data_IF_756035110070
#
_entry.id   IF_756035110070
#
_cell.length_a   1.000
_cell.length_b   1.000
_cell.length_c   1.000
_cell.angle_alpha   90.00
_cell.angle_beta   90.00
_cell.angle_gamma   90.00
#
_symmetry.space_group_name_H-M   'P 1'
#
loop_
_entity.id
_entity.type
_entity.pdbx_description
1 polymer ?
#
# COMPACT_ATOMS: atom_id res chain seq x y z
N UNK A 1 24.58 -25.94 -16.04
CA UNK A 1 24.29 -27.71 -14.95
C UNK A 1 23.36 -26.50 -13.65
N UNK A 2 22.97 -25.37 -13.85
CA UNK A 2 22.58 -24.44 -13.13
C UNK A 2 20.28 -24.58 -13.16
N UNK A 3 20.21 -24.98 -14.38
CA UNK A 3 18.83 -24.92 -14.19
C UNK A 3 18.20 -26.31 -13.76
N UNK A 4 18.82 -27.32 -13.51
CA UNK A 4 18.35 -28.72 -13.23
C UNK A 4 17.88 -28.69 -11.99
N UNK A 5 18.62 -27.49 -10.99
CA UNK A 5 19.20 -27.75 -9.35
C UNK A 5 17.98 -26.86 -8.91
N UNK A 6 17.53 -25.55 -9.43
CA UNK A 6 16.79 -24.93 -8.95
C UNK A 6 15.33 -25.88 -9.25
N UNK A 7 14.96 -26.21 -10.41
CA UNK A 7 13.52 -27.40 -9.97
C UNK A 7 13.59 -28.29 -9.23
N UNK A 8 14.80 -29.08 -8.96
CA UNK A 8 15.25 -30.63 -8.04
C UNK A 8 14.51 -30.17 -6.43
N UNK A 9 14.25 -28.59 -6.23
CA UNK A 9 13.98 -28.23 -4.36
C UNK A 9 12.70 -28.00 -4.23
N UNK A 10 12.10 -27.41 -5.37
CA UNK A 10 10.42 -26.99 -5.46
C UNK A 10 9.47 -28.17 -4.94
N UNK A 11 10.10 -29.11 -4.81
CA UNK A 11 9.23 -29.83 -4.29
C UNK A 11 9.24 -30.34 -2.99
N UNK A 12 10.20 -29.88 -2.01
CA UNK A 12 10.44 -29.83 -0.74
C UNK A 12 10.35 -29.22 0.46
N UNK A 13 9.49 -27.85 0.27
CA UNK A 13 8.72 -26.46 0.06
C UNK A 13 7.43 -26.27 0.33
N UNK A 14 6.61 -25.48 1.82
CA UNK A 14 6.25 -24.95 2.02
C UNK A 14 5.95 -23.51 1.18
N UNK A 15 3.91 -23.71 0.80
CA UNK A 15 3.80 -22.21 0.22
C UNK A 15 2.45 -21.85 0.92
N UNK A 16 2.59 -20.38 1.35
CA UNK A 16 1.32 -20.48 2.23
C UNK A 16 0.96 -18.95 1.04
N UNK A 17 -0.69 -19.29 1.19
CA UNK A 17 -1.39 -18.37 1.28
C UNK A 17 -2.38 -17.47 2.76
N UNK A 18 -2.42 -15.68 2.84
CA UNK A 18 -2.44 -15.94 3.70
C UNK A 18 -3.77 -14.47 3.84
N UNK A 19 -4.90 -14.23 4.03
CA UNK A 19 -5.42 -12.89 4.64
C UNK A 19 -5.33 -12.72 5.92
N UNK A 20 -4.76 -11.59 6.06
CA UNK A 20 -4.77 -10.76 7.69
C UNK A 20 -5.61 -9.95 7.65
N UNK A 21 -7.32 -10.22 7.54
CA UNK A 21 -8.35 -9.46 8.19
C UNK A 21 -8.16 -8.79 9.28
N UNK A 22 -9.33 -7.83 9.82
CA UNK A 22 -9.45 -7.06 10.95
C UNK A 22 -9.48 -7.82 12.16
N UNK A 23 -10.31 -8.89 12.04
CA UNK A 23 -10.72 -9.91 13.11
C UNK A 23 -9.96 -11.20 13.67
N UNK A 24 -9.77 -11.85 11.83
CA UNK A 24 -9.39 -12.90 12.03
C UNK A 24 -8.46 -13.25 10.59
N UNK A 25 -7.45 -13.58 11.09
CA UNK A 25 -6.28 -14.33 10.03
C UNK A 25 -6.51 -15.64 9.37
N UNK A 26 -6.97 -15.75 8.32
CA UNK A 26 -7.04 -16.75 7.20
C UNK A 26 -5.45 -17.36 6.41
N UNK A 27 -4.80 -18.51 6.91
CA UNK A 27 -3.75 -18.99 6.70
C UNK A 27 -4.02 -20.20 5.37
N UNK A 28 -3.75 -20.76 4.94
CA UNK A 28 -3.50 -21.84 3.83
C UNK A 28 -2.04 -22.26 4.03
N UNK A 29 -1.31 -23.48 3.96
CA UNK A 29 -0.11 -23.78 3.54
C UNK A 29 -0.19 -25.20 3.18
N UNK A 30 0.44 -25.34 1.80
CA UNK A 30 0.51 -25.83 0.70
C UNK A 30 1.63 -26.80 1.47
N UNK A 31 1.58 -27.93 1.89
CA UNK A 31 3.13 -28.94 2.16
C UNK A 31 3.73 -29.01 0.77
N UNK A 32 4.93 -29.80 1.35
CA UNK A 32 5.72 -30.37 0.22
C UNK A 32 5.11 -31.78 -0.94
N UNK A 33 4.53 -31.95 -0.61
CA UNK A 33 3.53 -33.73 -0.67
C UNK A 33 2.25 -32.77 -1.73
N UNK A 34 1.44 -31.84 -1.77
CA UNK A 34 0.93 -31.02 -1.93
C UNK A 34 -0.38 -30.73 -1.69
N UNK A 35 -0.66 -31.32 -0.13
CA UNK A 35 -1.84 -31.48 0.80
C UNK A 35 -1.83 -30.09 1.27
N UNK A 36 -3.25 -29.50 1.21
CA UNK A 36 -3.68 -27.67 1.66
C UNK A 36 -3.76 -28.29 3.27
N UNK A 37 -3.37 -27.54 4.20
CA UNK A 37 -3.42 -26.95 5.60
C UNK A 37 -4.36 -26.10 5.79
N UNK A 38 -5.93 -25.67 5.71
CA UNK A 38 -6.54 -24.52 6.39
C UNK A 38 -6.00 -24.28 7.72
N UNK A 39 -6.06 -23.14 8.39
CA UNK A 39 -5.59 -22.78 9.48
C UNK A 39 -6.40 -21.20 9.74
N UNK A 40 -6.99 -21.05 10.66
CA UNK A 40 -7.66 -19.43 11.30
C UNK A 40 -7.27 -19.08 12.41
N UNK A 41 -6.85 -17.74 12.76
CA UNK A 41 -6.43 -17.66 13.90
C UNK A 41 -7.19 -16.15 13.92
N UNK A 42 -7.04 -15.53 15.55
CA UNK A 42 -7.42 -13.96 15.75
C UNK A 42 -6.46 -12.93 15.10
N UNK A 43 -6.73 -11.95 14.36
CA UNK A 43 -5.99 -11.10 14.10
C UNK A 43 -5.15 -10.71 14.92
N UNK A 44 -5.49 -10.24 16.23
CA UNK A 44 -5.20 -9.83 17.23
C UNK A 44 -5.10 -10.55 18.77
N UNK A 45 -3.82 -11.08 19.09
CA UNK A 45 -4.27 -11.87 20.19
C UNK A 45 -2.53 -11.53 21.09
N UNK A 46 -2.42 -10.24 21.59
CA UNK A 46 -0.87 -10.28 22.18
C UNK A 46 -0.29 -11.15 23.40
N UNK A 47 -1.36 -12.05 23.90
CA UNK A 47 -1.07 -12.63 24.82
C UNK A 47 -0.59 -13.70 24.53
N UNK A 48 -0.52 -13.93 23.45
CA UNK A 48 -0.69 -15.64 22.61
C UNK A 48 0.77 -15.54 21.79
N UNK A 49 0.63 -14.45 20.59
CA UNK A 49 1.44 -14.03 19.84
C UNK A 49 1.48 -12.73 19.05
N UNK A 50 3.09 -12.23 18.65
CA UNK A 50 2.82 -10.64 17.91
C UNK A 50 2.34 -10.56 16.68
N UNK A 51 2.22 -11.62 15.80
CA UNK A 51 1.70 -11.21 14.40
C UNK A 51 0.62 -12.86 13.73
N UNK A 52 -0.19 -12.81 13.97
CA UNK A 52 -1.12 -13.94 13.56
C UNK A 52 -0.56 -15.03 12.00
N UNK A 53 0.04 -14.02 11.05
CA UNK A 53 0.38 -14.55 9.79
C UNK A 53 2.06 -15.28 10.17
N UNK A 54 2.64 -14.87 10.82
CA UNK A 54 3.95 -15.67 11.37
C UNK A 54 3.23 -16.75 12.41
N UNK A 55 2.77 -16.98 13.36
CA UNK A 55 1.74 -17.67 13.97
C UNK A 55 1.60 -18.52 13.69
N UNK A 56 0.58 -18.04 12.52
CA UNK A 56 -0.04 -19.32 11.43
C UNK A 56 1.00 -20.43 10.63
N UNK A 57 1.74 -19.56 9.53
CA UNK A 57 2.58 -20.68 9.33
C UNK A 57 3.71 -21.37 10.49
N UNK A 58 3.91 -20.86 11.83
CA UNK A 58 4.25 -21.66 12.85
C UNK A 58 3.57 -22.91 12.84
N UNK A 59 2.67 -22.79 13.36
CA UNK A 59 1.86 -23.92 13.27
C UNK A 59 1.61 -25.17 12.21
N UNK A 60 1.29 -24.40 11.24
CA UNK A 60 1.48 -25.50 10.36
C UNK A 60 2.86 -26.14 9.84
N UNK A 61 3.99 -25.75 10.10
CA UNK A 61 5.59 -25.52 10.16
C UNK A 61 5.68 -26.88 11.05
N UNK A 62 4.86 -27.13 12.54
CA UNK A 62 5.33 -27.71 13.68
C UNK A 62 6.21 -26.90 14.35
N UNK A 63 6.88 -25.97 13.95
CA UNK A 63 8.02 -25.32 14.37
C UNK A 63 7.57 -24.96 15.78
N UNK A 64 8.68 -25.17 17.48
CA UNK A 64 8.36 -24.34 18.49
C UNK A 64 8.41 -23.08 18.80
N UNK A 65 7.51 -22.11 19.67
CA UNK A 65 7.35 -20.83 19.96
C UNK A 65 8.46 -20.50 19.71
N UNK A 66 9.45 -20.85 20.44
CA UNK A 66 11.35 -20.06 21.25
C UNK A 66 11.95 -20.07 19.92
N UNK A 67 11.41 -20.84 18.57
CA UNK A 67 12.56 -21.07 17.52
C UNK A 67 12.22 -20.32 16.49
N UNK A 68 13.57 -19.90 15.90
CA UNK A 68 13.36 -19.02 14.63
C UNK A 68 12.58 -20.50 13.19
N UNK A 69 11.83 -19.63 12.35
CA UNK A 69 11.34 -20.24 11.43
C UNK A 69 12.65 -20.45 10.72
N UNK A 70 13.00 -21.59 10.22
CA UNK A 70 13.78 -22.16 9.22
C UNK A 70 13.47 -22.13 7.70
N UNK A 71 13.57 -20.78 7.24
CA UNK A 71 13.62 -20.21 5.78
C UNK A 71 13.70 -21.37 4.55
N UNK A 72 14.42 -22.25 5.25
CA UNK A 72 14.84 -23.00 3.93
C UNK A 72 13.43 -24.59 3.52
N UNK A 73 12.38 -24.35 4.71
CA UNK A 73 11.33 -24.85 4.83
C UNK A 73 10.16 -24.25 3.78
N UNK A 74 10.51 -22.64 3.37
CA UNK A 74 9.76 -21.94 3.09
C UNK A 74 9.78 -21.92 1.54
N UNK A 75 8.57 -21.43 0.58
CA UNK A 75 9.09 -21.35 -0.86
C UNK A 75 8.75 -19.53 -0.93
N UNK A 76 7.02 -19.67 -0.85
CA UNK A 76 6.39 -18.24 -1.56
C UNK A 76 5.68 -18.10 0.08
N UNK A 77 5.62 -17.18 0.24
CA UNK A 77 4.45 -16.41 0.90
C UNK A 77 3.32 -15.22 0.47
N UNK A 78 2.32 -15.49 0.05
CA UNK A 78 1.43 -14.75 -0.58
C UNK A 78 0.63 -13.80 0.40
N UNK A 79 0.16 -12.85 0.87
CA UNK A 79 -0.34 -12.01 1.95
C UNK A 79 -1.29 -10.82 1.78
N UNK A 80 -2.51 -10.87 1.54
CA UNK A 80 -3.39 -9.90 1.61
C UNK A 80 -3.17 -9.67 3.31
N UNK A 81 -3.46 -8.13 3.40
CA UNK A 81 -3.42 -7.13 4.52
C UNK A 81 -4.56 -5.80 4.87
N UNK A 82 -4.70 -5.86 5.96
CA UNK A 82 -5.67 -4.86 6.00
C UNK A 82 -4.66 -3.32 7.08
N UNK A 83 -3.79 -3.59 7.23
CA UNK A 83 -2.51 -2.92 7.62
C UNK A 83 -3.27 -1.10 6.79
N UNK A 84 -3.43 -1.50 5.36
CA UNK A 84 -3.28 -0.02 5.32
C UNK A 84 -4.71 0.79 5.62
N UNK A 85 -5.41 -0.43 4.96
CA UNK A 85 -6.82 0.52 5.18
C UNK A 85 -7.07 0.15 6.63
N UNK A 86 -6.77 -0.22 7.74
CA UNK A 86 -6.98 0.01 9.36
C UNK A 86 -6.18 1.13 9.27
N UNK A 87 -5.36 1.86 9.12
CA UNK A 87 -4.52 2.48 8.97
C UNK A 87 -4.93 3.89 8.70
N UNK A 88 -5.94 3.92 7.53
CA UNK A 88 -6.91 5.01 6.77
C UNK A 88 -7.80 5.19 7.83
N UNK A 89 -8.41 4.27 7.98
CA UNK A 89 -9.76 4.33 8.59
C UNK A 89 -9.61 4.74 10.36
N UNK A 90 -8.65 4.79 11.10
CA UNK A 90 -8.35 4.84 12.27
C UNK A 90 -7.65 5.86 12.14
N UNK A 91 -7.49 6.54 11.20
CA UNK A 91 -5.93 7.43 11.17
C UNK A 91 -5.27 7.29 11.54
N UNK A 92 -4.63 6.38 11.81
CA UNK A 92 -3.26 6.20 12.35
C UNK A 92 -2.16 5.71 11.47
N UNK A 93 -2.17 6.66 9.98
CA UNK A 93 -0.86 6.96 9.36
C UNK A 93 0.39 7.75 10.00
N UNK A 94 1.33 7.78 9.13
CA UNK A 94 2.62 8.72 9.81
C UNK A 94 2.65 10.00 9.78
N UNK A 95 2.90 10.89 10.82
CA UNK A 95 2.58 12.19 10.51
C UNK A 95 3.50 12.90 9.27
N UNK A 96 2.69 13.89 8.35
CA UNK A 96 2.68 13.92 7.00
C UNK A 96 2.71 15.50 6.28
N UNK A 97 3.93 15.75 5.90
CA UNK A 97 3.69 16.84 5.48
C UNK A 97 3.73 17.06 3.68
N UNK A 98 3.17 18.46 3.32
CA UNK A 98 2.72 18.04 1.87
C UNK A 98 3.54 19.56 1.00
N UNK A 99 4.07 19.46 0.04
CA UNK A 99 5.02 20.26 -0.53
C UNK A 99 4.56 20.97 -1.56
N UNK A 100 4.12 21.39 -1.96
CA UNK A 100 3.64 21.90 -3.28
C UNK A 100 3.72 23.13 -3.66
N UNK A 101 3.38 23.22 -5.71
CA UNK A 101 4.19 24.47 -5.79
C UNK A 101 3.33 25.62 -5.11
N UNK A 102 4.08 26.74 -5.04
CA UNK A 102 3.44 28.04 -4.74
C UNK A 102 2.21 28.65 -5.16
N UNK A 103 0.96 29.26 -4.46
CA UNK A 103 -0.03 29.31 -4.72
C UNK A 103 -1.06 28.53 -5.25
N UNK A 104 -1.16 27.14 -4.67
CA UNK A 104 -1.74 26.04 -4.80
C UNK A 104 -1.87 25.49 -3.15
N UNK A 105 -1.44 26.17 -2.15
CA UNK A 105 -1.43 25.47 -0.88
C UNK A 105 -2.95 24.85 -0.48
N UNK A 106 -4.08 25.36 -0.85
CA UNK A 106 -5.15 25.02 -0.90
C UNK A 106 -5.65 23.76 -1.67
N UNK A 107 -5.22 23.82 -2.86
CA UNK A 107 -5.53 22.74 -3.88
C UNK A 107 -6.34 21.69 -3.59
N UNK A 108 -5.57 20.97 -2.67
CA UNK A 108 -5.77 19.94 -2.31
C UNK A 108 -7.17 19.59 -1.38
N UNK A 109 -7.37 20.46 -0.66
CA UNK A 109 -7.80 20.64 0.43
C UNK A 109 -9.92 21.29 -0.14
N UNK A 110 -9.94 22.04 -1.37
CA UNK A 110 -10.71 22.47 -2.25
C UNK A 110 -10.71 21.50 -3.49
N UNK A 111 -10.10 20.68 -3.30
CA UNK A 111 -10.76 18.96 -4.13
C UNK A 111 -11.13 20.00 -5.57
N UNK A 112 -12.21 19.26 -6.01
CA UNK A 112 -12.82 19.72 -7.35
C UNK A 112 -14.34 20.82 -6.71
N UNK A 113 -13.82 21.20 -5.38
CA UNK A 113 -15.47 22.03 -5.22
C UNK A 113 -16.81 20.78 -5.14
N UNK A 114 -16.62 19.51 -5.03
CA UNK A 114 -17.73 18.84 -4.92
C UNK A 114 -18.04 18.88 -3.82
N UNK A 115 -19.89 19.17 -3.94
CA UNK A 115 -20.48 19.66 -2.75
C UNK A 115 -21.77 18.14 -2.66
N UNK A 116 -21.64 17.52 -1.68
CA UNK A 116 -22.32 16.19 -1.58
C UNK A 116 -24.21 16.39 -1.33
N UNK A 117 -24.14 17.33 -0.41
CA UNK A 117 -25.14 18.48 -0.23
C UNK A 117 -25.03 19.87 -1.08
N UNK A 118 -25.46 20.41 -2.02
CA UNK A 118 -25.25 21.19 -2.84
C UNK A 118 -26.49 22.88 -2.65
N UNK A 119 -27.54 22.46 -0.86
CA UNK A 119 -28.23 23.13 -0.54
C UNK A 119 -27.51 23.25 0.65
N UNK A 120 -26.93 22.61 1.75
CA UNK A 120 -26.10 22.78 2.65
C UNK A 120 -25.80 24.22 3.13
N UNK A 121 -26.20 24.61 3.98
CA UNK A 121 -26.05 25.88 4.42
C UNK A 121 -24.24 26.00 5.72
N UNK A 122 -24.04 25.12 5.76
CA UNK A 122 -22.92 25.04 6.27
C UNK A 122 -21.95 23.90 5.07
N UNK A 123 -20.66 24.58 4.71
CA UNK A 123 -19.92 23.83 4.18
C UNK A 123 -18.51 22.76 4.98
N UNK A 124 -19.03 21.96 5.10
CA UNK A 124 -17.44 21.09 5.72
C UNK A 124 -17.06 20.53 4.58
N UNK A 125 -15.48 21.22 4.97
CA UNK A 125 -14.30 20.85 4.29
C UNK A 125 -14.03 19.05 4.56
N UNK A 126 -13.07 18.33 3.64
CA UNK A 126 -12.74 17.13 4.20
C UNK A 126 -11.60 17.57 5.11
N UNK A 127 -11.21 16.29 5.76
CA UNK A 127 -10.12 16.74 6.84
C UNK A 127 -9.09 15.64 5.85
N UNK A 128 -7.78 16.61 6.25
CA UNK A 128 -6.90 16.10 5.38
C UNK A 128 -5.81 15.42 6.29
N UNK A 129 -4.78 14.25 4.98
CA UNK A 129 -4.05 13.44 6.13
C UNK A 129 -2.52 14.45 6.23
N UNK A 130 -2.23 15.12 5.96
CA UNK A 130 -1.16 16.16 5.98
C UNK A 130 -1.57 17.14 6.82
N UNK A 131 -0.45 17.43 8.18
CA UNK A 131 -0.85 18.44 8.74
C UNK A 131 0.27 20.02 9.15
N UNK A 132 1.27 19.65 7.67
CA UNK A 132 1.53 20.94 7.25
C UNK A 132 1.60 21.22 5.33
N UNK A 133 1.84 22.36 5.25
CA UNK A 133 1.67 22.37 3.91
C UNK A 133 2.77 23.41 3.80
N UNK A 134 3.99 23.48 2.87
CA UNK A 134 5.29 24.44 2.39
C UNK A 134 4.84 24.43 1.21
N UNK A 135 4.99 25.84 0.93
CA UNK A 135 4.89 26.14 -0.60
C UNK A 135 6.20 26.44 -1.54
N UNK A 136 6.64 25.70 -2.22
CA UNK A 136 7.74 24.96 -2.92
C UNK A 136 7.68 26.66 -3.96
N UNK A 137 8.65 27.65 -3.93
CA UNK A 137 9.37 28.21 -4.65
C UNK A 137 9.85 27.69 -6.45
N UNK A 138 8.89 27.24 -6.90
CA UNK A 138 8.78 26.95 -8.28
C UNK A 138 8.17 26.95 -9.82
N UNK A 139 8.18 26.55 -11.00
CA UNK A 139 7.14 26.61 -11.95
C UNK A 139 7.48 26.13 -13.24
N UNK A 140 6.89 25.18 -13.63
CA UNK A 140 6.35 24.49 -14.68
C UNK A 140 5.35 25.18 -15.41
N UNK A 141 5.84 25.43 -16.95
CA UNK A 141 4.39 25.67 -17.90
C UNK A 141 3.58 24.15 -18.23
N UNK A 142 2.66 23.78 -18.72
CA UNK A 142 1.86 23.11 -18.85
C UNK A 142 2.68 22.10 -20.48
N UNK A 143 3.75 22.96 -21.15
CA UNK A 143 4.92 22.57 -21.88
C UNK A 143 6.00 21.49 -21.53
N UNK A 144 6.11 22.19 -20.19
CA UNK A 144 7.22 21.33 -18.99
C UNK A 144 7.86 22.08 -19.46
N UNK A 145 8.42 23.23 -20.17
CA UNK A 145 9.25 24.68 -19.66
C UNK A 145 9.11 25.24 -18.49
N UNK A 146 10.05 25.99 -17.95
CA UNK A 146 10.78 26.12 -16.91
C UNK A 146 10.05 27.56 -16.77
N UNK A 147 9.50 27.84 -15.98
CA UNK A 147 9.16 29.62 -15.80
C UNK A 147 9.86 29.89 -14.98
N UNK A 148 9.86 29.53 -13.18
CA UNK A 148 10.46 30.07 -12.28
C UNK A 148 11.33 28.42 -12.02
N UNK A 149 12.69 28.68 -11.98
CA UNK A 149 13.62 27.69 -11.28
C UNK A 149 13.28 27.03 -9.86
N UNK A 150 13.75 25.80 -9.92
CA UNK A 150 13.87 25.38 -8.43
C UNK A 150 15.18 25.80 -7.23
N UNK A 151 15.11 26.38 -6.30
CA UNK A 151 16.48 26.52 -5.31
C UNK A 151 15.58 25.01 -4.08
N UNK A 152 16.01 24.24 -3.87
CA UNK A 152 15.58 22.98 -2.87
C UNK A 152 16.40 23.95 -1.49
N UNK A 153 17.57 24.72 -1.42
CA UNK A 153 18.00 25.13 -0.19
C UNK A 153 17.07 26.37 0.55
N UNK A 154 16.55 27.02 -0.51
CA UNK A 154 15.68 28.28 0.20
C UNK A 154 13.96 27.61 1.41
N UNK A 155 13.99 26.26 1.10
CA UNK A 155 13.36 25.40 1.82
C UNK A 155 14.03 25.22 3.36
N UNK A 156 15.09 24.67 3.38
CA UNK A 156 16.13 24.54 4.57
C UNK A 156 14.88 24.61 5.73
N UNK A 157 14.93 25.80 5.97
CA UNK A 157 14.44 26.15 7.49
C UNK A 157 13.09 25.60 7.44
N UNK A 158 12.41 25.72 6.86
CA UNK A 158 11.02 25.09 7.08
C UNK A 158 11.00 23.15 7.18
N UNK A 159 11.96 22.39 6.05
CA UNK A 159 12.10 21.41 6.48
C UNK A 159 12.77 20.69 7.74
N UNK A 160 13.41 21.91 8.15
CA UNK A 160 14.20 21.45 9.50
C UNK A 160 12.95 21.82 10.27
N UNK A 161 12.31 22.50 10.72
CA UNK A 161 10.90 22.91 10.91
C UNK A 161 9.69 21.59 11.34
N UNK A 162 9.73 21.03 10.35
CA UNK A 162 8.94 19.81 10.04
C UNK A 162 10.11 18.96 10.88
N UNK A 163 11.06 18.31 10.80
CA UNK A 163 11.54 17.34 10.95
C UNK A 163 11.55 17.78 13.17
N UNK A 164 11.92 18.80 13.46
CA UNK A 164 11.59 19.37 14.82
C UNK A 164 10.53 18.86 15.17
N UNK A 165 9.19 19.05 14.67
CA UNK A 165 8.19 18.49 14.75
C UNK A 165 7.67 17.20 15.33
N UNK A 166 8.72 16.59 14.50
CA UNK A 166 8.45 15.50 14.42
C UNK A 166 7.74 15.09 13.16
N UNK A 167 8.08 15.25 11.70
CA UNK A 167 7.13 14.85 11.04
C UNK A 167 8.20 14.41 9.69
N UNK A 168 8.03 13.28 9.74
CA UNK A 168 9.01 12.14 9.19
C UNK A 168 8.65 12.11 7.41
N UNK A 169 7.05 12.01 6.97
CA UNK A 169 6.55 11.88 5.55
C UNK A 169 6.37 12.90 5.21
N UNK A 170 6.74 13.20 3.71
CA UNK A 170 6.67 14.36 3.27
C UNK A 170 5.64 13.86 1.67
N UNK A 171 4.42 14.12 1.15
CA UNK A 171 4.56 14.25 -0.10
C UNK A 171 4.83 15.52 -0.84
N UNK A 172 5.44 15.45 -2.08
CA UNK A 172 5.88 16.02 -3.10
C UNK A 172 5.01 16.58 -4.37
N UNK A 173 4.33 16.87 -4.19
CA UNK A 173 3.36 17.36 -5.68
C UNK A 173 3.65 18.96 -6.40
N UNK A 174 4.45 19.02 -7.12
CA UNK A 174 4.77 20.25 -8.00
C UNK A 174 3.84 20.07 -9.27
N UNK A 175 3.15 21.42 -9.88
CA UNK A 175 2.27 21.29 -11.34
C UNK A 175 3.07 21.08 -12.14
N UNK A 176 2.69 20.82 -12.89
CA UNK A 176 3.45 19.78 -14.10
C UNK A 176 3.90 18.91 -14.17
N UNK A 177 4.68 18.62 -12.50
CA UNK A 177 5.70 17.49 -12.88
C UNK A 177 5.31 15.44 -13.13
N UNK A 178 4.17 15.60 -13.55
CA UNK A 178 3.88 14.43 -14.83
C UNK A 178 4.15 14.73 -16.35
N UNK A 179 4.97 15.92 -16.58
CA UNK A 179 4.96 16.22 -17.68
C UNK A 179 6.70 16.76 -17.81
N UNK A 180 7.58 17.12 -16.76
CA UNK A 180 8.62 17.31 -16.41
C UNK A 180 9.14 17.04 -15.03
N UNK A 181 9.82 16.00 -14.60
CA UNK A 181 9.44 15.74 -13.02
C UNK A 181 10.95 15.87 -12.81
N UNK A 182 11.44 16.61 -13.51
CA UNK A 182 13.38 17.40 -12.66
C UNK A 182 12.78 17.92 -11.69
N UNK A 183 12.55 19.19 -11.21
CA UNK A 183 11.92 19.80 -9.81
C UNK A 183 11.47 18.83 -8.89
N UNK A 184 10.91 17.78 -9.07
CA UNK A 184 10.21 16.72 -7.99
C UNK A 184 11.51 15.98 -7.58
N UNK A 185 12.01 15.34 -8.54
CA UNK A 185 13.23 14.56 -8.50
C UNK A 185 14.26 15.16 -7.58
N UNK A 186 14.61 16.71 -8.04
CA UNK A 186 15.96 17.35 -7.30
C UNK A 186 15.12 17.47 -5.95
N UNK A 187 14.47 18.20 -5.60
CA UNK A 187 13.62 18.26 -4.17
C UNK A 187 13.37 16.89 -3.04
N UNK A 188 13.20 15.96 -4.53
CA UNK A 188 13.33 14.47 -3.07
C UNK A 188 14.38 14.51 -3.13
N UNK A 189 15.18 14.44 -3.84
CA UNK A 189 16.70 14.06 -3.27
C UNK A 189 17.41 15.12 -2.40
N UNK A 190 17.27 16.22 -2.00
CA UNK A 190 17.33 17.02 -1.13
C UNK A 190 16.62 16.94 0.05
N UNK A 191 15.13 16.99 -0.05
CA UNK A 191 14.54 16.66 1.57
C UNK A 191 14.96 14.66 1.97
N UNK A 192 15.61 13.91 1.04
CA UNK A 192 15.78 12.57 1.44
C UNK A 192 17.29 12.93 2.20
N UNK A 193 18.10 13.64 1.35
CA UNK A 193 19.63 14.16 2.49
C UNK A 193 19.45 14.74 3.76
N UNK A 194 18.18 15.38 3.78
CA UNK A 194 18.07 15.57 5.07
C UNK A 194 17.19 14.89 6.15
N UNK A 195 17.27 13.54 5.76
CA UNK A 195 17.19 12.62 6.80
C UNK A 195 15.56 11.99 7.31
N UNK A 196 14.68 12.26 6.04
CA UNK A 196 13.30 12.01 6.04
C UNK A 196 13.21 10.73 5.58
N UNK A 197 12.68 10.02 6.95
CA UNK A 197 11.99 8.48 6.66
C UNK A 197 11.14 8.10 5.07
N UNK A 198 10.49 8.94 4.95
CA UNK A 198 9.37 8.75 3.77
C UNK A 198 8.91 9.92 2.73
N UNK A 199 9.35 9.99 1.91
CA UNK A 199 9.47 10.49 0.83
C UNK A 199 8.60 10.10 -0.43
N UNK A 200 7.54 10.31 -0.57
CA UNK A 200 6.79 10.10 -1.96
C UNK A 200 6.59 11.41 -2.63
N UNK A 201 6.80 11.06 -3.94
CA UNK A 201 7.01 12.02 -5.41
C UNK A 201 5.76 11.84 -6.06
N UNK A 202 5.35 12.83 -6.64
CA UNK A 202 3.77 13.21 -7.59
C UNK A 202 3.88 12.27 -8.86
N UNK A 203 5.11 12.40 -9.26
CA UNK A 203 5.14 11.94 -10.81
C UNK A 203 5.81 10.33 -10.48
N UNK A 204 5.91 9.75 -9.38
CA UNK A 204 6.28 7.88 -9.43
C UNK A 204 5.36 7.62 -8.96
N UNK A 205 4.24 8.07 -7.70
CA UNK A 205 3.20 7.40 -7.24
C UNK A 205 1.97 7.11 -7.86
N UNK A 206 1.69 8.45 -8.79
CA UNK A 206 0.76 8.73 -9.68
C UNK A 206 0.61 9.72 -10.96
N UNK A 207 1.17 9.38 -12.12
CA UNK A 207 1.92 10.10 -13.13
C UNK A 207 0.82 10.39 -14.05
N UNK A 208 -0.26 11.21 -13.46
CA UNK A 208 -1.53 12.07 -14.06
C UNK A 208 -1.57 13.34 -14.29
N UNK A 209 -2.08 14.16 -15.28
CA UNK A 209 -2.37 15.22 -15.47
C UNK A 209 -2.33 16.11 -14.19
N UNK A 210 -3.77 15.74 -13.81
CA UNK A 210 -4.64 16.52 -12.94
C UNK A 210 -3.82 16.38 -11.48
N UNK A 211 -3.74 17.54 -11.00
CA UNK A 211 -2.80 18.39 -9.95
C UNK A 211 -3.09 17.54 -8.67
N UNK A 212 -4.79 17.78 -8.34
CA UNK A 212 -5.37 17.45 -7.69
C UNK A 212 -6.07 15.76 -7.34
N UNK A 213 -5.99 15.10 -7.94
CA UNK A 213 -5.96 13.17 -8.39
C UNK A 213 -4.82 13.07 -7.98
N UNK A 214 -3.48 13.59 -8.78
CA UNK A 214 -2.54 13.15 -8.49
C UNK A 214 -1.57 13.51 -6.75
N UNK A 215 -2.16 14.56 -6.69
CA UNK A 215 -1.33 15.00 -4.80
C UNK A 215 -2.26 14.53 -3.82
N UNK A 216 -3.64 13.89 -3.70
CA UNK A 216 -4.56 13.20 -2.93
C UNK A 216 -3.63 12.04 -3.01
N UNK A 217 -3.41 11.28 -4.44
CA UNK A 217 -2.70 9.95 -4.26
C UNK A 217 -1.21 9.56 -3.65
N UNK A 218 -0.58 10.75 -3.57
CA UNK A 218 0.75 11.15 -3.10
C UNK A 218 0.70 11.46 -1.29
N UNK A 219 0.21 11.76 -1.13
CA UNK A 219 -0.09 12.48 0.00
C UNK A 219 -0.72 11.19 0.90
N UNK A 220 -1.56 10.08 0.25
CA UNK A 220 -2.58 8.69 0.76
C UNK A 220 -0.67 7.36 0.81
N UNK A 221 0.03 7.60 0.17
CA UNK A 221 1.35 7.23 0.05
C UNK A 221 2.15 7.17 1.37
N UNK A 222 3.00 8.73 1.15
CA UNK A 222 3.24 9.22 2.22
C UNK A 222 2.82 8.94 3.20
N UNK A 223 1.08 9.09 3.71
CA UNK A 223 1.07 8.81 4.91
C UNK A 223 0.93 7.02 5.51
N UNK A 224 0.56 6.28 4.28
CA UNK A 224 0.47 4.99 4.70
C UNK A 224 1.57 4.07 4.43
N UNK A 225 2.38 4.27 3.74
CA UNK A 225 3.86 3.64 3.59
C UNK A 225 4.59 3.25 4.44
N UNK A 226 5.02 3.95 5.52
CA UNK A 226 5.66 4.06 6.66
C UNK A 226 5.35 2.99 7.33
N UNK A 227 3.97 2.53 7.52
CA UNK A 227 3.41 1.93 8.41
C UNK A 227 3.35 0.45 8.12
N UNK A 228 2.69 0.43 6.57
CA UNK A 228 3.31 -0.97 5.87
C UNK A 228 4.79 -1.60 5.62
N UNK A 229 5.46 -0.18 5.41
CA UNK A 229 6.65 -0.80 5.71
C UNK A 229 7.60 -1.85 6.96
N UNK A 230 6.80 -0.71 8.29
CA UNK A 230 7.06 -1.42 9.58
C UNK A 230 6.65 -3.45 9.50
N UNK A 231 5.32 -3.23 9.28
CA UNK A 231 5.17 -4.42 9.33
C UNK A 231 5.74 -5.29 8.00
N UNK A 232 5.69 -4.97 6.51
CA UNK A 232 6.64 -5.80 5.56
C UNK A 232 7.41 -5.99 6.32
N UNK A 233 8.99 -5.28 6.95
CA UNK A 233 9.98 -5.50 7.35
C UNK A 233 9.73 -7.03 8.50
N UNK A 234 8.83 -6.59 9.57
CA UNK A 234 8.35 -7.47 10.78
C UNK A 234 8.56 -9.06 9.67
N UNK A 235 7.50 -9.17 9.12
CA UNK A 235 6.86 -9.99 8.15
C UNK A 235 8.75 -10.88 7.59
N UNK A 236 9.08 -10.00 7.14
CA UNK A 236 10.28 -10.03 6.23
C UNK A 236 11.75 -10.83 7.13
N UNK A 237 11.32 -10.36 8.50
CA UNK A 237 12.48 -10.13 9.48
C UNK A 237 12.20 -11.61 10.61
N UNK A 238 10.80 -12.18 10.26
CA UNK A 238 10.74 -12.94 10.81
C UNK A 238 10.23 -14.75 10.16
N UNK A 239 10.61 -14.65 8.86
CA UNK A 239 10.70 -15.88 7.38
C UNK A 239 11.92 -16.42 7.22
N UNK A 240 12.90 -14.45 7.42
CA UNK A 240 14.20 -14.75 6.92
C UNK A 240 14.13 -15.10 5.66
N UNK A 241 12.82 -13.56 5.12
CA UNK A 241 12.59 -13.55 3.47
C UNK A 241 13.67 -13.10 2.94
N UNK A 242 13.70 -13.14 1.81
CA UNK A 242 15.05 -12.57 0.79
C UNK A 242 14.29 -12.39 -0.50
N UNK A 243 15.15 -11.00 -1.40
CA UNK A 243 14.90 -10.46 -2.37
C UNK A 243 14.56 -11.51 -3.29
N UNK A 244 13.19 -11.62 -4.57
CA UNK A 244 13.01 -12.09 -5.23
C UNK A 244 14.58 -12.85 -6.11
N UNK A 245 14.63 -13.76 -6.23
CA UNK A 245 15.74 -14.64 -7.62
C UNK A 245 17.10 -14.47 -6.31
N UNK A 246 16.63 -14.67 -5.01
CA UNK A 246 17.89 -14.61 -3.95
C UNK A 246 17.57 -16.04 -3.05
N UNK A 247 18.68 -16.52 -2.72
CA UNK A 247 18.54 -18.04 -1.63
C UNK A 247 17.40 -17.72 -0.33
N UNK A 248 15.90 -18.58 -0.04
CA UNK A 248 15.09 -17.90 0.74
C UNK A 248 13.74 -17.79 0.08
N UNK A 249 12.39 -17.65 1.43
CA UNK A 249 11.54 -17.41 1.13
C UNK A 249 11.32 -16.10 0.12
N UNK A 250 10.16 -16.21 -0.61
CA UNK A 250 10.10 -15.00 -1.57
C UNK A 250 8.19 -14.14 -0.68
N UNK A 251 8.57 -13.57 -0.42
CA UNK A 251 7.11 -12.51 0.00
C UNK A 251 6.94 -11.64 -1.14
N UNK A 252 5.79 -11.89 -1.15
CA UNK A 252 4.41 -10.82 -1.97
C UNK A 252 3.18 -10.32 -1.14
N UNK A 253 2.92 -9.37 -2.11
CA UNK A 253 1.67 -9.00 -1.36
C UNK A 253 0.83 -8.71 -2.32
N UNK A 254 -0.93 -8.82 -2.10
CA UNK A 254 -1.96 -8.31 -2.96
C UNK A 254 -1.93 -7.10 -2.62
N UNK A 255 -1.86 -6.36 -4.46
CA UNK A 255 -2.53 -5.04 -4.44
C UNK A 255 -4.19 -4.52 -4.31
N UNK A 256 -4.43 -3.94 -4.11
CA UNK A 256 -5.79 -3.54 -4.81
C UNK A 256 -6.34 -3.37 -6.09
N UNK A 257 -5.58 -3.72 -6.74
CA UNK A 257 -5.83 -3.97 -7.99
C UNK A 257 -5.68 -5.06 -8.52
N UNK A 258 -5.49 -6.16 -7.75
CA UNK A 258 -5.68 -8.09 -7.65
C UNK A 258 -4.64 -8.25 -7.84
N UNK A 259 -3.57 -7.98 -8.16
CA UNK A 259 -2.11 -8.89 -8.87
C UNK A 259 -1.12 -8.25 -7.61
N UNK A 260 -0.34 -9.24 -7.78
CA UNK A 260 0.51 -9.64 -6.77
C UNK A 260 2.02 -8.58 -6.66
N UNK A 261 2.57 -8.62 -5.74
CA UNK A 261 3.72 -7.35 -5.98
C UNK A 261 4.69 -8.06 -4.87
N UNK A 262 6.51 -7.90 -5.23
CA UNK A 262 7.40 -8.12 -4.16
C UNK A 262 6.78 -7.36 -3.09
N UNK A 263 7.46 -7.50 -1.84
CA UNK A 263 7.22 -7.19 -0.56
C UNK A 263 8.12 -5.71 -0.48
N UNK A 264 9.05 -5.35 -1.52
CA UNK A 264 10.52 -4.21 -1.86
C UNK A 264 9.77 -3.31 -2.72
N UNK A 265 8.43 -3.74 -3.69
CA UNK A 265 7.31 -2.79 -3.88
C UNK A 265 6.47 -2.67 -3.41
N UNK A 266 5.64 -2.71 -2.67
CA UNK A 266 4.42 -2.85 -1.90
C UNK A 266 4.68 -1.25 -1.21
N UNK A 267 3.81 -0.45 -1.48
CA UNK A 267 3.13 1.11 -1.03
C UNK A 267 1.75 0.58 -1.09
N UNK A 268 1.99 2.15 0.06
CA UNK A 268 0.61 2.58 0.59
C UNK A 268 -0.63 2.48 -0.40
N UNK A 269 -0.28 3.03 -1.59
CA UNK A 269 -1.51 3.95 -2.39
C UNK A 269 -1.90 2.03 -3.13
N UNK A 270 -0.48 1.13 -2.99
CA UNK A 270 -1.76 -0.24 -3.54
C UNK A 270 -1.84 -1.35 -2.82
N UNK A 271 -2.19 -0.82 -1.56
CA UNK A 271 -2.63 -1.46 -0.58
C UNK A 271 -3.91 -1.55 0.58
N UNK A 272 -4.49 -0.36 0.06
CA UNK A 272 -5.76 0.05 0.93
C UNK A 272 -6.98 -0.88 0.46
N UNK A 273 -7.21 -1.70 -0.49
CA UNK A 273 -8.32 -2.76 -0.45
C UNK A 273 -7.71 -3.97 -0.87
N UNK A 274 -6.50 -4.41 -0.22
CA UNK A 274 -5.31 -5.54 -0.67
C UNK A 274 -6.56 -6.75 -0.25
N UNK A 275 -7.05 -6.82 0.87
CA UNK A 275 -8.00 -8.19 1.36
C UNK A 275 -9.10 -7.79 0.45
N UNK A 276 -10.53 -7.41 0.10
CA UNK A 276 -11.06 -6.94 -0.80
C UNK A 276 -10.92 -7.67 -1.95
N UNK A 277 -9.64 -7.13 -2.51
CA UNK A 277 -9.11 -7.53 -4.12
C UNK A 277 -8.50 -9.12 -4.02
N UNK A 278 -8.42 -9.50 -2.72
CA UNK A 278 -7.53 -11.10 -2.93
C UNK A 278 -9.06 -11.82 -3.10
N UNK A 279 -9.89 -11.44 -2.09
CA UNK A 279 -11.31 -11.78 -1.80
C UNK A 279 -12.14 -12.20 -3.87
N UNK A 280 -11.69 -10.92 -4.20
CA UNK A 280 -12.61 -10.74 -5.94
C UNK A 280 -12.02 -11.61 -6.79
N UNK A 281 -10.59 -12.05 -6.76
CA UNK A 281 -9.49 -12.62 -7.57
C UNK A 281 -9.89 -14.27 -6.99
N UNK A 282 -9.74 -14.22 -6.02
CA UNK A 282 -10.51 -15.70 -5.01
C UNK A 282 -11.40 -16.34 -5.74
N UNK A 283 -12.83 -15.42 -5.35
CA UNK A 283 -14.14 -15.52 -6.39
C UNK A 283 -13.96 -15.79 -7.49
N UNK A 284 -14.05 -15.11 -8.57
CA UNK A 284 -13.40 -15.32 -9.84
C UNK A 284 -13.01 -16.70 -10.33
N UNK A 285 -11.74 -17.06 -9.89
CA UNK A 285 -11.17 -18.32 -9.53
C UNK A 285 -11.99 -19.56 -9.42
N UNK A 286 -12.19 -19.50 -8.03
CA UNK A 286 -13.38 -20.88 -7.88
C UNK A 286 -14.40 -20.44 -8.73
N UNK A 287 -15.02 -20.12 -8.67
CA UNK A 287 -16.34 -19.62 -9.77
C UNK A 287 -16.01 -20.44 -11.34
N UNK A 288 -15.10 -20.14 -11.54
CA UNK A 288 -14.56 -20.20 -13.17
C UNK A 288 -14.37 -22.09 -12.96
N UNK A 289 -13.65 -22.24 -11.98
CA UNK A 289 -13.54 -23.77 -11.85
C UNK A 289 -14.30 -24.50 -11.85
N UNK A 290 -16.06 -23.82 -10.83
CA UNK A 290 -16.93 -24.79 -10.96
C UNK A 290 -18.11 -24.37 -12.44
N UNK A 291 -16.83 -23.67 -13.24
CA UNK A 291 -18.16 -23.56 -14.48
C UNK A 291 -19.14 -22.46 -14.65
N UNK A 292 -18.32 -21.49 -13.71
CA UNK A 292 -19.73 -20.29 -13.90
C UNK A 292 -18.52 -18.86 -13.87
N UNK A 293 -19.35 -18.34 -15.33
CA UNK A 293 -18.38 -16.65 -16.14
C UNK A 293 -19.24 -15.51 -15.29
N UNK A 294 -20.56 -15.83 -14.40
CA UNK A 294 -21.13 -14.42 -14.18
C UNK A 294 -21.40 -15.12 -12.58
N UNK A 295 -20.57 -14.24 -11.49
CA UNK A 295 -20.75 -14.41 -10.31
C UNK A 295 -20.99 -13.08 -9.84
N UNK A 296 -21.51 -13.20 -8.59
CA UNK A 296 -21.42 -12.13 -7.08
C UNK A 296 -20.89 -13.02 -5.66
N UNK A 297 -20.09 -11.95 -5.41
CA UNK A 297 -19.36 -12.58 -4.61
C UNK A 297 -20.02 -11.66 -3.24
N UNK A 298 -20.08 -12.01 -1.95
CA UNK A 298 -20.55 -11.49 -1.17
C UNK A 298 -19.41 -12.50 0.42
N UNK A 299 -19.04 -11.14 0.82
CA UNK A 299 -18.12 -11.39 1.96
C UNK A 299 -18.28 -10.59 3.03
N UNK A 300 -18.79 -11.34 3.94
CA UNK A 300 -19.25 -10.90 5.07
C UNK A 300 -18.14 -11.05 6.21
N UNK A 301 -17.74 -10.34 7.10
CA UNK A 301 -16.60 -10.38 8.04
C UNK A 301 -17.50 -9.52 9.13
N UNK A 302 -16.60 -9.61 10.28
CA UNK A 302 -16.88 -9.77 11.59
C UNK A 302 -17.17 -7.76 11.32
N UNK A 303 -16.43 -6.99 10.66
CA UNK A 303 -16.81 -5.90 10.61
C UNK A 303 -17.18 -5.05 9.36
N UNK A 304 -17.43 -5.93 8.62
CA UNK A 304 -17.51 -4.98 6.91
C UNK A 304 -18.37 -6.06 6.12
N UNK A 305 -18.96 -5.94 5.17
CA UNK A 305 -19.31 -6.25 4.00
C UNK A 305 -18.93 -6.08 2.68
N UNK A 306 -18.15 -6.53 1.82
CA UNK A 306 -17.60 -6.62 0.42
C UNK A 306 -18.18 -7.54 -0.48
N UNK A 307 -18.95 -6.43 -1.39
CA UNK A 307 -19.35 -7.51 -2.72
C UNK A 307 -18.70 -6.85 -3.84
N UNK A 308 -18.68 -7.76 -4.72
CA UNK A 308 -18.34 -8.16 -5.39
C UNK A 308 -19.01 -8.27 -6.98
N UNK A 309 -18.21 -7.97 -7.80
CA UNK A 309 -19.10 -8.65 -9.33
C UNK A 309 -17.93 -9.12 -10.41
N UNK A 310 -18.11 -9.69 -11.01
CA UNK A 310 -17.68 -10.49 -12.32
C UNK A 310 -18.24 -11.55 -13.15
N UNK A 311 -18.24 -10.73 -14.08
CA UNK A 311 -18.70 -11.15 -15.64
C UNK A 311 -17.55 -11.09 -16.97
N UNK A 312 -16.74 -12.20 -16.40
CA UNK A 312 -15.74 -12.17 -17.69
C UNK A 312 -14.18 -11.60 -17.23
N UNK A 313 -14.95 -10.35 -17.03
CA UNK A 313 -13.41 -8.95 -16.78
C UNK A 313 -13.43 -8.33 -14.83
N UNK A 314 -12.28 -8.46 -14.86
CA UNK A 314 -12.22 -7.63 -13.49
C UNK A 314 -12.44 -6.19 -13.35
N UNK A 315 -13.51 -6.04 -12.66
CA UNK A 315 -14.08 -4.35 -12.60
C UNK A 315 -12.92 -3.68 -12.08
N UNK A 316 -12.59 -2.24 -12.21
CA UNK A 316 -11.42 -1.86 -12.03
C UNK A 316 -11.84 -0.07 -11.77
N UNK A 317 -11.77 0.43 -10.61
CA UNK A 317 -11.96 2.09 -10.45
C UNK A 317 -10.59 2.55 -10.27
N UNK A 318 -10.61 3.31 -10.88
CA UNK A 318 -9.19 4.33 -10.83
C UNK A 318 -9.61 5.45 -10.05
N UNK A 319 -10.72 6.46 -9.61
CA UNK A 319 -10.75 7.41 -9.07
C UNK A 319 -11.63 6.58 -7.59
N UNK A 320 -11.51 6.28 -6.24
CA UNK A 320 -11.86 6.00 -5.90
C UNK A 320 -11.98 7.26 -4.60
N UNK A 321 -12.66 6.88 -3.38
CA UNK A 321 -13.21 7.74 -1.41
C UNK A 321 -13.08 6.37 -1.00
N UNK A 322 -12.30 6.26 0.38
CA UNK A 322 -12.09 5.57 0.82
C UNK A 322 -12.09 6.39 2.20
N UNK A 323 -12.77 5.96 3.17
CA UNK A 323 -12.86 6.51 4.59
C UNK A 323 -12.65 8.17 4.62
N UNK A 324 -13.55 8.52 3.29
CA UNK A 324 -13.69 10.26 3.00
C UNK A 324 -12.53 10.96 2.29
N UNK A 325 -11.51 9.57 2.39
CA UNK A 325 -10.10 10.05 1.35
C UNK A 325 -10.11 10.09 0.25
N UNK A 326 -10.07 10.60 -0.85
CA UNK A 326 -9.84 10.77 -1.49
C UNK A 326 -8.42 9.92 -2.84
N UNK A 327 -8.26 8.86 -3.76
CA UNK A 327 -7.21 8.47 -4.16
C UNK A 327 -7.58 8.33 -6.01
N UNK A 328 -6.83 8.24 -6.50
CA UNK A 328 -6.67 7.72 -8.19
C UNK A 328 -5.47 6.86 -8.42
N UNK A 329 -5.78 5.84 -7.69
CA UNK A 329 -5.11 4.61 -8.08
C UNK A 329 -5.92 3.23 -8.36
N UNK A 330 -5.53 2.28 -9.55
CA UNK A 330 -6.58 1.21 -9.42
C UNK A 330 -6.67 0.30 -8.16
N UNK A 331 -8.05 0.02 -8.29
CA UNK A 331 -8.83 -0.70 -7.43
C UNK A 331 -9.39 -1.73 -7.70
N UNK A 332 -9.53 -3.00 -7.02
CA UNK A 332 -11.07 -3.78 -7.52
C UNK A 332 -12.57 -2.95 -6.78
N UNK A 333 -13.40 -3.40 -7.87
CA UNK A 333 -14.92 -3.13 -7.41
C UNK A 333 -15.58 -4.38 -7.22
#
# INVERSE_FOLDING_TARGET
MTEGRIMADAGKRWDFWIDRGGTFTDVIGRAPDGALHPLKLLSENAEAYDDAAIEGIRQLLDAPDTAAIDPARIGTVRMGTTVATNGLLERKGDRTALLITRGFRDALRLGYQARPDIFAKEIILPEMLYERVIEVGERLHADGTVETALDPASLDTDLKALRSDGIDAVAIVLMHAWRNPDHEVALAEHVRAMGFGQVSVSHEVSPLIKLVGRGDTTVVDAYLSPILRRYVARVKDALGATAVGKAGPTLQFMMSSGGLTAAERFQGKDAILSGPAGGVVGMARTAGIAGFEKVIGFDMGGTSTDVAHFAGDYERALDTEVAGVRMRAPMMR
#
